data_IF_697139723989
#
_entry.id   IF_697139723989
#
_cell.length_a   1.000
_cell.length_b   1.000
_cell.length_c   1.000
_cell.angle_alpha   90.00
_cell.angle_beta   90.00
_cell.angle_gamma   90.00
#
_symmetry.space_group_name_H-M   'P 1'
#
loop_
_entity.id
_entity.type
_entity.pdbx_description
1 polymer ?
#
# COMPACT_ATOMS: atom_id res chain seq x y z
N UNK A 1 -6.97 13.91 2.02
CA UNK A 1 -5.68 13.32 2.15
C UNK A 1 -6.35 12.04 3.17
N UNK A 2 -5.89 10.40 2.72
CA UNK A 2 -6.10 9.69 3.41
C UNK A 2 -5.67 9.84 5.08
N UNK A 3 -5.90 9.39 5.70
CA UNK A 3 -5.10 9.32 7.05
C UNK A 3 -4.27 8.40 7.27
N UNK A 4 -3.13 7.73 6.09
CA UNK A 4 -2.42 6.85 6.21
C UNK A 4 -1.10 7.15 6.19
N UNK A 5 -0.31 6.30 7.14
CA UNK A 5 1.20 6.58 7.31
C UNK A 5 1.72 5.08 7.72
N UNK A 6 3.09 5.09 7.78
CA UNK A 6 4.07 3.79 7.61
C UNK A 6 2.94 2.87 8.95
N UNK A 7 2.42 3.25 9.72
CA UNK A 7 1.73 2.18 10.70
C UNK A 7 1.06 1.27 10.11
N UNK A 8 0.29 2.09 8.95
CA UNK A 8 -0.78 1.84 8.57
C UNK A 8 -0.35 0.22 7.86
N UNK A 9 -1.21 -0.41 8.05
CA UNK A 9 -1.31 -2.26 7.38
C UNK A 9 -1.89 -2.07 5.98
N UNK A 10 -0.55 -3.02 5.18
CA UNK A 10 -1.47 -3.43 3.85
C UNK A 10 -2.78 -3.56 3.87
N UNK A 11 -3.03 -4.65 4.73
CA UNK A 11 -4.75 -4.64 4.95
C UNK A 11 -5.64 -4.20 5.43
N UNK A 12 -5.28 -3.09 5.97
CA UNK A 12 -5.97 -1.73 6.60
C UNK A 12 -6.11 -0.87 5.43
N UNK A 13 -5.29 -0.85 4.90
CA UNK A 13 -5.16 0.20 3.41
C UNK A 13 -5.99 -0.33 2.49
N UNK A 14 -6.12 -1.70 2.17
CA UNK A 14 -6.82 -2.33 0.64
C UNK A 14 -8.39 -2.42 1.13
N UNK A 15 -8.36 -2.78 2.65
CA UNK A 15 -10.14 -2.85 3.18
C UNK A 15 -10.68 -1.56 2.60
N UNK A 16 -10.18 -0.57 3.09
CA UNK A 16 -10.97 0.67 3.54
C UNK A 16 -10.58 1.70 1.56
N UNK A 17 -9.54 1.09 1.09
CA UNK A 17 -9.61 2.02 -0.34
C UNK A 17 -8.54 0.58 -1.48
N UNK A 18 -9.79 -0.39 -1.95
CA UNK A 18 -9.17 -1.65 -2.64
C UNK A 18 -8.42 -1.00 -4.62
N UNK A 19 -8.88 0.22 -4.25
CA UNK A 19 -8.44 0.92 -5.93
C UNK A 19 -6.59 0.95 -5.07
N UNK A 20 -5.95 0.73 -4.28
CA UNK A 20 -5.01 1.06 -3.99
C UNK A 20 -4.26 -0.25 -4.16
N UNK A 21 -4.36 -1.38 -4.39
CA UNK A 21 -3.98 -2.27 -4.88
C UNK A 21 -3.03 -2.53 -5.94
N UNK A 22 -3.80 -1.87 -7.44
CA UNK A 22 -2.49 -1.41 -8.54
C UNK A 22 -1.50 -0.99 -8.25
N UNK A 23 -1.56 0.36 -7.55
CA UNK A 23 -0.24 0.81 -6.55
C UNK A 23 0.78 -0.38 -6.26
N UNK A 24 0.10 -1.17 -5.13
CA UNK A 24 0.85 -2.11 -4.46
C UNK A 24 1.58 -3.18 -5.35
N UNK A 25 0.66 -3.80 -6.41
CA UNK A 25 1.06 -4.82 -7.39
C UNK A 25 2.01 -4.10 -8.32
N UNK A 26 2.40 -2.73 -8.05
CA UNK A 26 3.48 -2.45 -9.72
C UNK A 26 4.10 -2.18 -8.85
N UNK A 27 4.25 -2.33 -7.44
CA UNK A 27 5.91 -2.36 -6.54
C UNK A 27 6.04 -3.97 -6.11
N UNK A 28 5.36 -4.55 -6.69
CA UNK A 28 5.36 -6.14 -6.52
C UNK A 28 4.65 -7.07 -5.41
N UNK A 29 3.99 -6.52 -5.03
CA UNK A 29 2.65 -7.10 -4.16
C UNK A 29 2.02 -8.15 -4.95
N UNK A 30 2.11 -9.30 -4.65
CA UNK A 30 2.06 -10.77 -5.62
C UNK A 30 -0.02 -10.54 -6.01
N UNK A 31 0.07 -10.89 -6.87
CA UNK A 31 -1.58 -11.11 -7.10
C UNK A 31 -2.07 -11.68 -6.40
N UNK A 32 -2.14 -13.04 -5.42
CA UNK A 32 -2.72 -13.47 -4.94
C UNK A 32 -2.87 -12.96 -3.48
N UNK A 33 -1.99 -11.53 -3.04
CA UNK A 33 -2.36 -11.07 -2.02
C UNK A 33 -3.77 -10.20 -2.03
N UNK A 34 -4.37 -9.78 -2.88
CA UNK A 34 -5.62 -9.09 -3.35
C UNK A 34 -6.80 -10.22 -2.62
N UNK A 35 -6.81 -11.13 -2.63
CA UNK A 35 -8.20 -11.65 -1.56
C UNK A 35 -7.77 -12.29 -0.67
N UNK A 36 -6.30 -12.04 -0.12
CA UNK A 36 -5.76 -12.29 1.44
C UNK A 36 -4.62 -10.97 1.77
N UNK A 37 -4.88 -9.78 1.90
CA UNK A 37 -3.67 -8.78 2.24
C UNK A 37 -3.04 -9.25 3.62
N UNK A 38 -1.55 -8.78 3.27
CA UNK A 38 -0.83 -9.08 4.69
C UNK A 38 -0.97 -8.46 5.24
N UNK A 39 -1.20 -8.45 7.18
CA UNK A 39 -1.46 -7.31 8.11
C UNK A 39 0.03 -7.07 8.34
N UNK A 40 1.27 -6.17 7.44
CA UNK A 40 1.84 -5.94 7.69
C UNK A 40 1.96 -4.20 7.38
N UNK A 41 2.87 -3.52 7.98
CA UNK A 41 2.37 -2.11 8.11
C UNK A 41 3.13 -1.63 6.50
N UNK A 42 2.95 -0.01 6.21
CA UNK A 42 3.32 0.23 4.80
C UNK A 42 4.55 0.33 4.98
N UNK A 43 5.49 1.13 5.89
CA UNK A 43 7.12 0.90 5.93
C UNK A 43 8.11 -0.18 6.20
N UNK A 44 7.04 -1.33 6.25
CA UNK A 44 7.83 -2.60 6.35
C UNK A 44 7.72 -3.03 4.65
N UNK A 45 6.82 -2.76 3.79
CA UNK A 45 6.10 -3.29 2.17
C UNK A 45 7.17 -1.93 1.93
N UNK A 46 7.31 -0.80 2.31
CA UNK A 46 8.35 -0.05 1.43
C UNK A 46 9.93 -0.24 1.30
N UNK A 47 10.19 -1.07 2.86
CA UNK A 47 11.30 -1.62 2.98
C UNK A 47 11.76 -2.59 1.52
N UNK A 48 10.93 -3.52 1.77
CA UNK A 48 10.64 -4.63 0.96
C UNK A 48 10.74 -4.88 -0.26
N UNK A 49 10.28 -3.14 -0.97
CA UNK A 49 9.98 -3.40 -2.36
C UNK A 49 10.04 -2.02 -2.81
N UNK A 50 10.20 -1.11 -2.52
CA UNK A 50 10.27 0.34 -2.73
C UNK A 50 11.64 0.77 -2.15
N UNK A 51 12.86 0.23 -1.83
CA UNK A 51 13.84 0.56 -1.33
C UNK A 51 14.00 1.67 -0.17
N UNK A 52 12.69 1.53 0.52
CA UNK A 52 12.46 1.98 2.06
C UNK A 52 11.80 3.21 1.60
N UNK A 53 11.42 3.47 0.66
CA UNK A 53 10.67 5.15 -0.03
C UNK A 53 9.38 5.05 0.23
N UNK A 54 8.80 4.87 1.79
CA UNK A 54 7.35 4.95 2.06
C UNK A 54 6.62 6.50 1.45
N UNK A 55 7.20 7.17 1.62
CA UNK A 55 6.61 8.47 1.54
C UNK A 55 6.22 8.64 -0.15
N UNK A 56 7.16 8.53 -0.84
CA UNK A 56 6.83 7.87 -2.45
C UNK A 56 5.70 7.51 -2.24
N UNK A 57 5.83 5.84 -1.83
CA UNK A 57 4.36 4.79 -2.09
C UNK A 57 3.42 5.69 -1.40
N UNK A 58 3.23 5.87 -0.22
CA UNK A 58 2.24 7.29 0.05
C UNK A 58 1.29 8.05 -0.94
N UNK A 59 2.12 8.59 -1.55
CA UNK A 59 1.87 9.81 -2.34
C UNK A 59 1.05 9.22 -3.29
N UNK A 60 1.65 7.70 -4.17
CA UNK A 60 1.27 7.16 -5.03
C UNK A 60 -0.32 6.46 -4.77
N UNK A 61 -0.06 5.93 -3.75
CA UNK A 61 -1.56 5.14 -3.04
C UNK A 61 -2.64 6.59 -2.76
N UNK A 62 -2.05 7.52 -1.95
CA UNK A 62 -2.95 8.67 -1.82
C UNK A 62 -3.37 9.23 -3.75
N UNK A 63 -2.30 9.37 -4.91
CA UNK A 63 -3.59 10.17 -5.87
C UNK A 63 -3.64 8.91 -6.88
N UNK A 64 -3.65 7.33 -6.54
CA UNK A 64 -4.59 6.64 -6.98
C UNK A 64 -5.76 6.42 -6.60
N UNK A 65 -5.95 6.98 -5.37
CA UNK A 65 -7.29 6.68 -4.34
C UNK A 65 -8.28 8.19 -3.83
N UNK A 66 -7.47 9.00 -4.28
CA UNK A 66 -7.84 10.14 -3.67
C UNK A 66 -8.65 11.17 -4.91
N UNK A 67 -8.69 9.95 -6.07
CA UNK A 67 -9.79 10.59 -7.06
C UNK A 67 -11.30 9.96 -7.10
#
# INVERSE_FOLDING_TARGET
MLNIDGSTTVRELLTKHPGAFDVLASHGMCQSCKDNPPPVPLAHFAHKHCDGDLQNLINEVEAAVGQ
#
